data_IF_297554102785
#
_entry.id   IF_297554102785
#
_cell.length_a   1.000
_cell.length_b   1.000
_cell.length_c   1.000
_cell.angle_alpha   90.00
_cell.angle_beta   90.00
_cell.angle_gamma   90.00
#
_symmetry.space_group_name_H-M   'P 1'
#
loop_
_entity.id
_entity.type
_entity.pdbx_description
1 polymer ?
#
# COMPACT_ATOMS: atom_id res chain seq x y z
N UNK A 1 -21.41 7.14 25.90
CA UNK A 1 -19.76 6.33 26.65
C UNK A 1 -18.91 7.44 25.76
N UNK A 2 -17.79 8.05 25.99
CA UNK A 2 -16.82 8.54 25.69
C UNK A 2 -16.00 7.49 24.82
N UNK A 3 -15.55 7.74 23.77
CA UNK A 3 -14.81 7.27 22.59
C UNK A 3 -13.71 6.81 23.68
N UNK A 4 -12.78 7.26 23.98
CA UNK A 4 -11.91 7.22 24.68
C UNK A 4 -11.74 5.85 25.64
N UNK A 5 -13.30 6.03 26.51
CA UNK A 5 -13.44 5.04 27.39
C UNK A 5 -13.77 3.83 26.84
N UNK A 6 -14.07 3.55 25.81
CA UNK A 6 -14.55 2.68 25.10
C UNK A 6 -13.19 2.18 24.17
N UNK A 7 -12.58 2.60 23.82
CA UNK A 7 -10.61 2.10 23.28
C UNK A 7 -9.95 1.90 24.37
N UNK A 8 -10.26 2.05 25.40
CA UNK A 8 -9.27 1.59 27.00
C UNK A 8 -10.17 0.41 27.61
N UNK A 9 -11.40 0.31 27.08
CA UNK A 9 -12.20 -1.07 27.64
C UNK A 9 -11.94 -1.75 26.86
N UNK A 10 -11.76 -1.75 25.21
CA UNK A 10 -11.93 -2.96 24.51
C UNK A 10 -10.59 -3.18 24.22
N UNK A 11 -8.91 -2.16 24.64
CA UNK A 11 -7.49 -2.37 24.56
C UNK A 11 -6.72 -3.54 24.60
N UNK A 12 -7.36 -4.28 25.64
CA UNK A 12 -7.14 -5.81 26.35
C UNK A 12 -7.16 -6.86 25.00
N UNK A 13 -7.94 -6.67 24.64
CA UNK A 13 -8.72 -7.12 23.06
C UNK A 13 -7.96 -7.35 21.95
N UNK A 14 -7.39 -5.41 21.93
CA UNK A 14 -6.44 -5.28 20.78
C UNK A 14 -5.06 -5.79 20.78
N UNK A 15 -4.54 -6.17 22.23
CA UNK A 15 -3.41 -6.63 22.50
C UNK A 15 -3.32 -7.84 22.40
N UNK A 16 -4.04 -8.74 22.54
CA UNK A 16 -4.42 -10.07 21.79
C UNK A 16 -4.19 -10.18 20.72
N UNK A 17 -5.34 -9.69 19.90
CA UNK A 17 -4.96 -9.39 18.75
C UNK A 17 -3.78 -9.57 17.96
N UNK A 18 -3.21 -8.29 18.37
CA UNK A 18 -1.93 -7.79 17.72
C UNK A 18 -1.05 -9.05 17.60
N UNK A 19 -0.59 -9.55 19.04
CA UNK A 19 0.40 -10.39 19.84
C UNK A 19 -0.15 -11.71 18.78
N UNK A 20 -1.64 -11.57 18.59
CA UNK A 20 -1.72 -13.40 17.29
C UNK A 20 -1.27 -13.11 16.01
N UNK A 21 -1.38 -11.43 15.46
CA UNK A 21 -0.83 -10.96 14.49
C UNK A 21 0.91 -11.43 14.73
N UNK A 22 1.46 -10.54 15.21
CA UNK A 22 2.80 -10.57 15.22
C UNK A 22 3.62 -12.24 15.84
N UNK A 23 2.87 -13.22 15.89
CA UNK A 23 2.94 -14.06 16.23
C UNK A 23 2.70 -15.25 15.02
N UNK A 24 2.08 -14.71 14.38
CA UNK A 24 1.46 -15.46 12.96
C UNK A 24 2.12 -14.73 11.28
N UNK A 25 2.66 -13.19 11.43
CA UNK A 25 2.89 -12.70 10.55
C UNK A 25 4.06 -13.30 9.60
N UNK A 26 4.04 -13.08 8.77
CA UNK A 26 5.66 -14.03 7.92
C UNK A 26 6.10 -12.68 7.69
N UNK A 27 7.50 -12.99 7.74
CA UNK A 27 8.23 -11.88 6.80
C UNK A 27 8.75 -11.91 5.66
N UNK A 28 8.55 -10.95 5.03
CA UNK A 28 8.82 -10.72 2.83
C UNK A 28 9.77 -9.78 2.77
N UNK A 29 10.25 -9.49 1.81
CA UNK A 29 11.07 -8.34 2.09
C UNK A 29 10.72 -7.84 0.22
N UNK A 30 10.29 -7.23 0.20
CA UNK A 30 10.42 -6.28 -1.28
C UNK A 30 11.11 -6.48 -2.43
N UNK A 31 12.59 -6.40 -1.93
CA UNK A 31 14.16 -6.48 -2.84
C UNK A 31 14.00 -8.35 -3.28
N UNK A 32 13.04 -9.36 -2.71
CA UNK A 32 13.45 -10.76 -2.79
C UNK A 32 12.65 -10.80 -4.59
N UNK A 33 11.31 -10.00 -4.43
CA UNK A 33 10.38 -10.16 -5.45
C UNK A 33 10.28 -9.41 -6.68
N UNK A 34 11.64 -8.69 -7.00
CA UNK A 34 11.68 -7.67 -8.03
C UNK A 34 12.88 -8.30 -8.95
N UNK A 35 12.45 -8.76 -10.46
CA UNK A 35 13.63 -9.11 -10.91
C UNK A 35 15.12 -8.08 -11.32
N UNK A 36 15.70 -7.64 -10.63
CA UNK A 36 17.01 -6.42 -10.87
C UNK A 36 17.69 -6.50 -11.72
N UNK A 37 17.73 -7.56 -12.52
CA UNK A 37 18.81 -7.88 -13.16
C UNK A 37 18.33 -7.25 -14.82
N UNK A 38 16.80 -7.15 -14.66
CA UNK A 38 16.11 -6.52 -15.82
C UNK A 38 16.25 -5.32 -16.01
N UNK A 39 16.96 -4.01 -14.72
CA UNK A 39 16.88 -2.76 -14.64
C UNK A 39 18.28 -2.03 -15.82
N UNK A 40 17.45 -1.37 -16.26
CA UNK A 40 18.45 -0.42 -17.27
C UNK A 40 18.29 1.12 -16.61
N UNK A 41 19.21 1.98 -17.11
CA UNK A 41 19.24 3.46 -16.78
C UNK A 41 18.26 3.92 -17.87
N UNK A 42 17.55 4.54 -17.62
CA UNK A 42 16.43 6.12 -18.06
C UNK A 42 17.77 6.82 -18.77
N UNK A 43 17.07 6.81 -20.02
CA UNK A 43 17.92 7.95 -20.73
C UNK A 43 16.81 9.19 -20.51
N UNK A 44 17.79 9.91 -20.30
CA UNK A 44 17.09 11.54 -20.22
C UNK A 44 16.72 11.89 -21.56
N UNK A 45 15.32 12.38 -21.71
CA UNK A 45 14.61 12.86 -22.72
C UNK A 45 13.98 12.30 -23.81
N UNK A 46 14.35 10.96 -23.26
CA UNK A 46 13.65 9.65 -23.84
C UNK A 46 12.27 9.59 -23.46
N UNK A 47 11.17 9.29 -23.98
CA UNK A 47 10.05 8.91 -23.41
C UNK A 47 9.61 7.36 -23.64
N UNK A 48 9.18 7.18 -22.57
CA UNK A 48 9.15 5.97 -22.33
C UNK A 48 7.31 5.22 -23.57
N UNK A 49 7.35 4.09 -23.66
CA UNK A 49 6.97 3.39 -24.69
C UNK A 49 6.20 2.10 -23.77
N UNK A 50 5.37 1.25 -24.64
CA UNK A 50 5.28 -0.18 -24.48
C UNK A 50 6.06 -1.06 -24.77
N UNK A 51 7.05 -1.17 -25.88
CA UNK A 51 8.08 -1.83 -25.80
C UNK A 51 9.16 -1.59 -25.26
N UNK A 52 9.31 -0.77 -24.36
CA UNK A 52 10.36 -0.85 -22.69
C UNK A 52 10.33 -1.66 -21.92
N UNK A 53 8.79 -1.91 -22.00
CA UNK A 53 8.76 -3.20 -21.23
C UNK A 53 9.12 -4.35 -20.93
N UNK A 54 9.69 -5.15 -19.94
CA UNK A 54 10.81 -6.10 -20.08
C UNK A 54 10.35 -7.44 -19.14
N UNK A 55 9.44 -8.35 -19.10
CA UNK A 55 8.90 -9.22 -18.70
C UNK A 55 9.68 -10.39 -18.74
N UNK A 56 10.78 -10.74 -19.62
CA UNK A 56 11.35 -12.07 -19.64
C UNK A 56 11.48 -12.62 -20.80
N UNK A 57 10.01 -12.51 -21.17
CA UNK A 57 10.16 -13.40 -22.95
C UNK A 57 9.15 -11.93 -23.60
N UNK A 58 9.30 -11.64 -25.24
CA UNK A 58 8.59 -10.70 -25.79
C UNK A 58 6.88 -11.48 -26.03
N UNK A 59 6.59 -12.83 -25.39
CA UNK A 59 5.51 -13.32 -25.59
C UNK A 59 4.99 -13.05 -23.95
N UNK A 60 5.00 -12.14 -23.42
CA UNK A 60 4.56 -11.80 -21.88
C UNK A 60 4.23 -10.86 -22.56
N UNK A 61 2.89 -9.85 -22.17
CA UNK A 61 2.28 -9.20 -22.39
C UNK A 61 2.05 -8.75 -21.17
N UNK A 62 1.56 -7.39 -20.41
CA UNK A 62 0.97 -6.98 -19.37
C UNK A 62 -0.39 -5.98 -19.93
N UNK A 63 -1.52 -6.85 -20.10
CA UNK A 63 -2.76 -6.14 -20.32
C UNK A 63 -3.27 -4.37 -19.75
N UNK A 64 -4.04 -3.47 -20.44
CA UNK A 64 -4.19 -2.25 -20.46
C UNK A 64 -4.65 -2.03 -18.38
N UNK A 65 -5.71 -2.95 -18.48
CA UNK A 65 -6.31 -3.34 -17.33
C UNK A 65 -5.73 -3.73 -15.67
N UNK A 66 -4.40 -4.75 -16.47
CA UNK A 66 -3.37 -4.70 -15.53
C UNK A 66 -2.78 -3.75 -14.82
N UNK A 67 -1.96 -3.15 -16.26
CA UNK A 67 -1.53 -1.94 -15.87
C UNK A 67 -2.24 -0.81 -15.00
N UNK A 68 -3.17 -0.20 -15.45
CA UNK A 68 -4.40 0.24 -14.78
C UNK A 68 -4.57 0.11 -13.11
N UNK A 69 -4.89 -1.29 -13.19
CA UNK A 69 -4.39 -1.47 -11.19
C UNK A 69 -3.57 -1.77 -10.82
N UNK A 70 -2.23 -1.85 -10.99
CA UNK A 70 -1.17 -1.67 -10.84
C UNK A 70 -0.87 0.16 -10.57
N UNK A 71 -1.02 0.97 -11.25
CA UNK A 71 -1.19 2.47 -11.35
C UNK A 71 -2.09 3.04 -10.23
N UNK A 72 -3.20 2.58 -9.68
CA UNK A 72 -4.40 2.92 -8.62
C UNK A 72 -3.66 2.21 -7.34
N UNK A 73 -3.66 1.36 -7.62
CA UNK A 73 -2.37 0.39 -6.42
C UNK A 73 -1.62 1.17 -5.62
N UNK A 74 -0.71 1.34 -7.06
CA UNK A 74 0.33 2.18 -6.35
C UNK A 74 -0.06 3.53 -5.70
N UNK A 75 -0.62 4.40 -6.12
CA UNK A 75 -1.07 5.62 -5.72
C UNK A 75 -1.77 5.30 -4.49
N UNK A 76 -2.61 4.77 -4.20
CA UNK A 76 -3.68 3.88 -3.23
C UNK A 76 -2.04 3.89 -1.81
N UNK A 77 -1.41 3.13 -1.93
CA UNK A 77 -0.18 2.78 -1.15
C UNK A 77 0.32 3.95 -0.90
N UNK A 78 0.90 4.92 -1.77
CA UNK A 78 1.75 5.72 -1.78
C UNK A 78 1.47 6.98 -0.88
N UNK A 79 -0.20 6.83 -0.88
CA UNK A 79 -0.87 7.90 0.30
C UNK A 79 -0.55 7.78 1.74
N UNK A 80 0.10 6.48 2.12
CA UNK A 80 0.28 5.91 3.34
C UNK A 80 0.71 7.12 4.55
N UNK A 81 1.20 8.35 4.21
CA UNK A 81 1.52 9.00 5.42
C UNK A 81 0.08 9.90 5.90
N UNK A 82 -1.23 9.80 4.66
CA UNK A 82 -2.74 10.22 5.76
C UNK A 82 -3.15 9.43 6.20
N UNK A 83 -3.25 7.69 6.04
CA UNK A 83 -3.99 6.78 6.80
C UNK A 83 -3.56 6.78 8.10
N UNK A 84 -1.73 6.68 7.97
CA UNK A 84 -0.78 6.67 9.46
C UNK A 84 -1.41 7.44 10.17
N UNK A 85 -1.52 9.20 10.11
CA UNK A 85 -2.07 10.42 10.18
C UNK A 85 -2.95 10.01 11.22
N UNK A 86 -4.46 9.45 10.25
CA UNK A 86 -5.85 9.69 11.09
C UNK A 86 -5.63 8.63 11.45
N UNK A 87 -4.58 6.92 11.43
CA UNK A 87 -4.60 5.96 12.62
C UNK A 87 -4.41 6.77 13.92
N UNK A 88 -3.36 7.49 13.77
CA UNK A 88 -2.81 7.90 15.12
C UNK A 88 -3.74 8.84 15.68
N UNK A 89 -4.56 9.63 15.05
CA UNK A 89 -5.61 10.61 15.41
C UNK A 89 -6.51 10.21 16.24
N UNK A 90 -7.19 8.69 15.70
CA UNK A 90 -8.08 8.44 16.39
C UNK A 90 -7.86 7.20 16.99
N UNK A 91 -6.99 6.36 17.44
CA UNK A 91 -6.51 5.43 18.29
C UNK A 91 -5.65 6.05 19.32
N UNK A 92 -4.99 6.71 19.03
CA UNK A 92 -4.09 7.21 19.87
C UNK A 92 -2.78 6.79 19.34
N UNK A 93 -1.27 7.16 19.96
CA UNK A 93 0.40 6.75 19.85
C UNK A 93 0.44 5.73 21.05
N UNK A 94 -0.13 5.74 22.10
CA UNK A 94 0.27 4.50 23.10
C UNK A 94 -0.12 2.91 23.39
N UNK A 95 0.30 2.17 24.06
CA UNK A 95 -0.63 0.81 24.68
C UNK A 95 -0.64 0.45 23.03
N UNK A 96 -1.25 -0.85 22.94
CA UNK A 96 -1.73 -1.87 22.20
C UNK A 96 -1.94 -1.24 20.65
N UNK A 97 -2.56 0.10 20.49
CA UNK A 97 -2.96 0.67 19.35
C UNK A 97 -2.05 1.57 18.70
N UNK A 98 -1.04 2.06 19.48
CA UNK A 98 0.04 2.80 18.76
C UNK A 98 0.90 1.79 19.02
N UNK A 99 1.34 0.88 19.25
CA UNK A 99 2.31 -0.64 18.80
C UNK A 99 1.72 -1.03 17.29
N UNK A 100 0.14 -1.44 17.33
CA UNK A 100 -0.47 -1.85 16.27
C UNK A 100 -0.29 -0.73 14.84
N UNK A 101 -0.85 0.43 15.25
CA UNK A 101 -0.20 1.27 14.25
C UNK A 101 0.87 1.73 13.50
N UNK A 102 1.76 1.96 14.57
CA UNK A 102 3.32 1.73 13.99
C UNK A 102 3.48 0.58 13.26
N UNK A 103 3.20 -0.51 13.76
CA UNK A 103 3.72 -2.15 12.85
C UNK A 103 2.89 -1.90 11.70
N UNK A 104 1.55 -1.83 11.70
CA UNK A 104 0.81 -1.68 10.35
C UNK A 104 1.45 -0.49 9.55
N UNK A 105 2.06 0.60 9.85
CA UNK A 105 2.55 1.50 9.02
C UNK A 105 3.57 1.09 8.34
N UNK A 106 4.53 0.38 9.38
CA UNK A 106 6.33 -0.32 8.59
C UNK A 106 5.55 -1.75 7.73
N UNK A 107 4.40 -2.31 7.98
CA UNK A 107 3.63 -3.38 7.20
C UNK A 107 3.65 -3.01 5.78
N UNK A 108 2.23 -1.93 5.50
CA UNK A 108 1.94 -1.22 4.71
C UNK A 108 3.09 -0.37 3.55
N UNK A 109 3.73 -0.08 4.31
CA UNK A 109 5.39 0.64 3.54
C UNK A 109 5.86 -0.24 2.33
N UNK A 110 5.78 -1.75 2.61
CA UNK A 110 6.50 -2.19 1.39
C UNK A 110 5.69 -2.68 0.79
N UNK A 111 4.33 -2.59 0.66
CA UNK A 111 3.59 -2.42 -0.75
C UNK A 111 3.97 -1.32 -1.54
N UNK A 112 3.69 -0.39 -0.97
CA UNK A 112 4.16 0.94 -2.17
C UNK A 112 5.68 0.34 -2.93
N UNK A 113 6.64 0.23 -2.15
CA UNK A 113 7.99 0.07 -2.45
C UNK A 113 7.68 -1.23 -3.72
N UNK A 114 7.25 -2.42 -3.28
CA UNK A 114 7.55 -3.99 -4.32
C UNK A 114 6.99 -3.57 -5.44
N UNK A 115 5.47 -3.12 -5.43
CA UNK A 115 4.85 -2.20 -7.03
C UNK A 115 5.75 -1.40 -7.24
N UNK A 116 6.56 -0.32 -6.42
CA UNK A 116 7.02 0.70 -7.41
C UNK A 116 8.28 0.07 -7.58
N UNK A 117 8.97 -0.76 -7.14
CA UNK A 117 10.25 -1.45 -8.03
C UNK A 117 9.87 -1.89 -9.16
N UNK A 118 8.85 -2.73 -8.99
CA UNK A 118 8.64 -4.04 -9.69
C UNK A 118 8.52 -2.87 -10.91
N UNK A 119 7.02 -2.07 -11.06
CA UNK A 119 7.10 -1.11 -12.22
C UNK A 119 7.82 -0.54 -12.94
N UNK A 120 9.08 0.08 -12.42
CA UNK A 120 10.29 0.97 -12.78
C UNK A 120 11.05 -0.46 -13.30
N UNK A 121 11.75 -1.39 -12.50
CA UNK A 121 12.78 -2.23 -13.28
C UNK A 121 12.61 -2.98 -14.22
N UNK A 122 10.51 -3.18 -14.27
CA UNK A 122 10.43 -4.04 -15.73
C UNK A 122 9.48 -2.95 -16.57
N UNK A 123 10.03 -1.52 -16.41
CA UNK A 123 9.48 -0.88 -17.37
C UNK A 123 8.00 -1.04 -17.51
N UNK A 124 7.38 -1.39 -16.69
CA UNK A 124 5.82 -1.94 -16.55
C UNK A 124 4.70 -0.80 -16.94
N UNK A 125 5.21 0.69 -16.36
CA UNK A 125 4.26 1.73 -16.96
C UNK A 125 5.17 3.04 -17.41
N UNK A 126 5.07 4.35 -18.14
CA UNK A 126 5.51 5.15 -17.58
C UNK A 126 6.43 5.75 -16.32
N UNK A 127 7.48 5.44 -16.32
CA UNK A 127 7.65 6.10 -14.89
C UNK A 127 7.32 7.84 -14.23
N UNK A 128 7.16 8.66 -15.68
CA UNK A 128 6.93 10.15 -15.81
C UNK A 128 5.45 10.21 -15.12
N UNK A 129 4.73 9.63 -16.45
CA UNK A 129 3.15 9.16 -15.95
C UNK A 129 3.21 9.03 -14.27
N UNK A 130 3.76 8.16 -14.07
CA UNK A 130 3.62 7.43 -12.36
C UNK A 130 3.77 8.31 -11.65
N UNK A 131 5.05 8.85 -11.51
CA UNK A 131 5.66 9.53 -10.48
C UNK A 131 4.36 11.28 -10.36
N UNK A 132 4.08 11.88 -11.62
CA UNK A 132 3.33 12.82 -11.75
C UNK A 132 1.85 12.22 -11.22
N UNK A 133 1.47 11.36 -11.55
CA UNK A 133 0.03 10.39 -10.58
C UNK A 133 0.35 10.80 -9.14
N UNK A 134 1.82 10.06 -8.65
CA UNK A 134 2.05 9.76 -7.17
C UNK A 134 1.74 11.31 -6.47
N UNK A 135 2.43 12.69 -6.81
CA UNK A 135 2.90 13.47 -6.81
C UNK A 135 1.10 14.02 -6.67
N UNK A 136 0.51 14.63 -7.55
CA UNK A 136 -0.95 14.85 -7.61
C UNK A 136 -1.64 14.07 -6.27
N UNK A 137 -1.99 12.74 -6.28
CA UNK A 137 -2.29 12.37 -4.93
C UNK A 137 -1.91 12.35 -3.28
N UNK A 138 -0.56 12.12 -3.40
CA UNK A 138 -0.06 12.51 -2.22
C UNK A 138 -0.26 14.11 -1.69
N UNK A 139 0.14 15.05 -2.84
CA UNK A 139 -0.15 16.23 -2.35
C UNK A 139 -1.77 16.70 -2.36
N UNK A 140 -2.66 16.24 -3.04
CA UNK A 140 -3.82 16.15 -3.01
C UNK A 140 -4.34 15.65 -1.13
N UNK A 141 -3.71 14.54 -0.68
CA UNK A 141 -3.97 14.01 0.60
C UNK A 141 -5.94 13.62 1.26
N UNK A 142 -5.99 13.19 -0.08
CA UNK A 142 -7.71 12.86 -0.29
C UNK A 142 -7.54 11.84 0.16
N UNK A 143 -8.20 11.36 1.80
CA UNK A 143 -8.60 9.98 2.44
C UNK A 143 -10.14 10.36 2.47
N UNK A 144 -10.54 9.10 3.01
CA UNK A 144 -11.80 9.06 4.12
C UNK A 144 -11.63 9.57 5.47
N UNK A 145 -12.61 10.42 5.94
CA UNK A 145 -12.72 11.15 7.20
C UNK A 145 -13.64 10.58 7.69
N UNK A 146 -13.57 9.48 8.62
CA UNK A 146 -14.76 8.69 9.44
C UNK A 146 -14.73 9.78 10.22
N UNK A 147 -15.59 9.97 11.06
CA UNK A 147 -16.49 11.27 11.77
C UNK A 147 -15.72 10.18 13.32
N UNK A 148 -16.06 9.42 13.50
CA UNK A 148 -15.84 8.53 14.50
C UNK A 148 -14.88 7.18 14.76
N UNK A 149 -14.94 6.97 16.17
CA UNK A 149 -14.06 5.44 16.04
C UNK A 149 -14.89 4.41 15.48
N UNK A 150 -15.70 4.86 15.37
CA UNK A 150 -17.23 3.19 15.01
C UNK A 150 -16.75 3.04 13.54
N UNK A 151 -17.10 4.23 12.89
CA UNK A 151 -16.69 4.69 11.26
C UNK A 151 -15.56 4.20 10.85
N UNK A 152 -14.27 4.42 11.82
CA UNK A 152 -13.05 4.19 11.54
C UNK A 152 -12.28 2.84 11.29
N UNK A 153 -12.94 2.00 12.48
CA UNK A 153 -13.44 0.78 12.48
C UNK A 153 -13.93 0.01 11.65
N UNK A 154 -15.04 0.50 10.82
CA UNK A 154 -15.54 0.15 9.98
C UNK A 154 -15.26 0.00 8.56
N UNK A 155 -14.39 1.14 8.37
CA UNK A 155 -13.73 1.71 7.52
C UNK A 155 -12.39 0.60 7.09
N UNK A 156 -11.74 0.98 8.18
CA UNK A 156 -10.51 -0.03 8.33
C UNK A 156 -10.88 -1.21 7.73
N UNK A 157 -11.86 -2.02 8.20
CA UNK A 157 -12.11 -3.41 8.51
C UNK A 157 -12.58 -3.66 6.52
N UNK A 158 -13.23 -2.64 6.18
CA UNK A 158 -13.69 -2.88 4.56
C UNK A 158 -12.57 -2.90 3.66
N UNK A 159 -11.69 -1.92 3.56
CA UNK A 159 -10.91 -0.75 3.03
C UNK A 159 -9.59 -2.21 2.75
N UNK A 160 -9.36 -2.84 3.86
CA UNK A 160 -8.29 -4.06 3.74
C UNK A 160 -9.18 -4.85 3.15
N UNK A 161 -10.30 -4.98 3.30
CA UNK A 161 -10.58 -6.80 2.51
C UNK A 161 -10.72 -6.05 1.32
N UNK A 162 -11.10 -5.05 0.98
CA UNK A 162 -10.97 -4.40 -0.67
C UNK A 162 -9.68 -4.74 -1.20
N UNK A 163 -8.86 -3.71 -0.51
CA UNK A 163 -7.67 -4.23 -1.25
C UNK A 163 -7.04 -5.33 -0.97
N UNK A 164 -6.94 -6.55 -0.14
CA UNK A 164 -6.88 -7.92 -0.03
C UNK A 164 -7.34 -8.77 -1.88
N UNK A 165 -8.57 -7.82 -2.21
CA UNK A 165 -9.47 -9.20 -2.51
C UNK A 165 -8.92 -7.94 -4.34
N UNK A 166 -8.55 -6.48 -4.22
CA UNK A 166 -7.67 -6.50 -5.59
C UNK A 166 -6.73 -6.70 -6.03
N UNK A 167 -5.77 -6.86 -4.30
CA UNK A 167 -4.65 -7.81 -5.39
C UNK A 167 -4.34 -8.58 -5.61
N UNK A 168 -5.01 -9.63 -4.76
CA UNK A 168 -5.47 -11.05 -5.21
C UNK A 168 -5.81 -11.22 -6.80
N UNK A 169 -6.16 -10.17 -7.36
CA UNK A 169 -7.14 -10.43 -8.41
C UNK A 169 -6.31 -10.13 -9.62
N UNK A 170 -5.40 -8.94 -9.17
CA UNK A 170 -4.67 -8.55 -10.08
C UNK A 170 -3.17 -9.61 -10.19
N UNK A 171 -3.04 -10.09 -9.20
CA UNK A 171 -1.97 -11.26 -9.21
C UNK A 171 -2.30 -12.19 -9.87
N UNK A 172 -3.45 -12.67 -9.86
CA UNK A 172 -3.89 -14.15 -10.97
C UNK A 172 -4.11 -13.33 -12.44
N UNK A 173 -4.18 -12.45 -12.82
CA UNK A 173 -4.06 -11.92 -14.33
C UNK A 173 -2.42 -11.75 -15.16
#
# INVERSE_FOLDING_TARGET
MEELALLKEIEPVAEELLNRHLGVAKEWFPHEMIPYSRGKDFVPGEQWSDSDSDFGSDEIKMSDAVRGSLFVNLLTEDNLPYYSRDINRLFGNDGAYGEWGRNWTAEEGRHSIVIRDYLTVTRALDPVALERGRMQQVRGGQVPAPLDLFEAIAYVSMQELATRIAHRNTGKL
#
